data_IF_459516939361
#
_entry.id   IF_459516939361
#
_cell.length_a   1.000
_cell.length_b   1.000
_cell.length_c   1.000
_cell.angle_alpha   90.00
_cell.angle_beta   90.00
_cell.angle_gamma   90.00
#
_symmetry.space_group_name_H-M   'P 1'
#
loop_
_entity.id
_entity.type
_entity.pdbx_description
1 polymer ?
#
# COMPACT_ATOMS: atom_id res chain seq x y z
N UNK A 1 34.03 -22.16 -24.14
CA UNK A 1 33.61 -22.43 -22.77
C UNK A 1 32.87 -21.83 -22.12
N UNK A 2 31.49 -22.02 -21.98
CA UNK A 2 30.16 -21.01 -21.42
C UNK A 2 30.09 -21.57 -19.95
N UNK A 3 30.81 -20.45 -19.04
CA UNK A 3 30.79 -20.20 -17.98
C UNK A 3 29.33 -19.96 -17.45
N UNK A 4 27.98 -20.99 -17.32
CA UNK A 4 27.25 -20.66 -16.83
C UNK A 4 27.41 -19.91 -15.12
N UNK A 5 26.79 -19.19 -15.09
CA UNK A 5 27.16 -18.69 -13.65
C UNK A 5 25.55 -19.01 -13.21
N UNK A 6 25.84 -19.83 -11.84
CA UNK A 6 23.57 -20.36 -11.50
C UNK A 6 23.54 -19.37 -10.81
N UNK A 7 22.23 -17.98 -10.92
CA UNK A 7 22.10 -18.08 -10.12
C UNK A 7 21.32 -18.40 -9.15
N UNK A 8 21.67 -17.98 -7.42
CA UNK A 8 21.23 -18.85 -6.37
C UNK A 8 19.31 -18.22 -6.28
N UNK A 9 18.65 -19.71 -6.44
CA UNK A 9 17.02 -19.48 -6.57
C UNK A 9 16.87 -19.40 -4.97
N UNK A 10 15.97 -18.32 -4.32
CA UNK A 10 15.80 -18.72 -3.09
C UNK A 10 14.24 -19.03 -3.51
N UNK A 11 14.17 -20.47 -3.09
CA UNK A 11 12.38 -20.69 -3.37
C UNK A 11 12.03 -20.89 -1.74
N UNK A 12 10.63 -19.52 -2.04
CA UNK A 12 9.88 -19.75 -0.60
C UNK A 12 8.51 -20.40 -1.06
N UNK A 13 8.36 -21.33 -0.38
CA UNK A 13 7.08 -22.06 -0.42
C UNK A 13 6.13 -20.72 0.20
N UNK A 14 5.35 -20.75 -0.45
CA UNK A 14 4.56 -19.84 -0.10
C UNK A 14 2.86 -21.18 0.28
N UNK A 15 2.50 -20.94 1.35
CA UNK A 15 1.42 -21.57 1.78
C UNK A 15 0.27 -20.88 2.18
N UNK A 16 -0.76 -20.82 0.67
CA UNK A 16 -2.22 -20.18 0.20
C UNK A 16 -2.73 -21.12 0.80
N UNK A 17 -3.84 -20.53 2.15
CA UNK A 17 -5.02 -21.70 2.83
C UNK A 17 -5.99 -20.81 2.24
N UNK A 18 -6.61 -21.18 1.14
CA UNK A 18 -8.13 -20.56 0.69
C UNK A 18 -9.30 -21.01 1.46
N UNK A 19 -9.95 -20.52 1.89
CA UNK A 19 -11.24 -20.71 2.22
C UNK A 19 -12.22 -19.94 1.37
N UNK A 20 -13.30 -20.66 0.62
CA UNK A 20 -14.09 -20.43 -0.28
C UNK A 20 -15.34 -20.51 0.26
N UNK A 21 -15.73 -19.09 0.29
CA UNK A 21 -17.29 -19.28 0.45
C UNK A 21 -18.07 -18.50 -0.92
N UNK A 22 -19.30 -18.96 -1.69
CA UNK A 22 -19.61 -19.14 -2.60
C UNK A 22 -21.19 -17.54 -1.98
N UNK A 23 -21.22 -16.79 -2.68
CA UNK A 23 -22.16 -15.88 -2.81
C UNK A 23 -23.01 -15.97 -4.02
N UNK A 24 -24.31 -15.66 -3.97
CA UNK A 24 -25.71 -16.02 -4.44
C UNK A 24 -26.17 -14.46 -5.38
N UNK A 25 -25.91 -14.15 -6.33
CA UNK A 25 -26.87 -12.77 -6.70
C UNK A 25 -28.03 -12.94 -6.05
N UNK A 26 -28.51 -11.51 -5.94
CA UNK A 26 -29.85 -10.80 -6.44
C UNK A 26 -29.51 -9.26 -6.80
N UNK A 27 -29.72 -8.99 -7.81
CA UNK A 27 -30.02 -7.52 -8.56
C UNK A 27 -30.86 -7.05 -7.74
N UNK A 28 -30.70 -5.37 -7.41
CA UNK A 28 -31.79 -4.56 -7.12
C UNK A 28 -31.10 -3.40 -7.49
N UNK A 29 -31.70 -2.58 -8.63
CA UNK A 29 -31.13 -1.21 -8.87
C UNK A 29 -32.07 -0.13 -8.49
N UNK A 30 -31.23 1.19 -6.84
CA UNK A 30 -31.56 2.25 -6.99
C UNK A 30 -31.17 3.66 -6.93
N UNK A 31 -31.48 3.83 -7.86
CA UNK A 31 -30.53 5.59 -8.28
C UNK A 31 -30.73 6.54 -7.11
N UNK A 32 -29.97 7.23 -6.89
CA UNK A 32 -29.63 8.75 -6.75
C UNK A 32 -29.94 9.64 -5.28
N UNK A 33 -28.39 9.54 -4.84
CA UNK A 33 -29.36 10.99 -4.32
C UNK A 33 -27.31 11.61 -3.78
N UNK A 34 -27.16 12.35 -4.33
CA UNK A 34 -25.89 13.29 -4.15
C UNK A 34 -26.56 14.30 -2.96
N UNK A 35 -25.81 14.40 -1.85
CA UNK A 35 -26.41 15.34 -1.20
C UNK A 35 -24.72 15.75 -0.24
N UNK A 36 -23.90 16.40 -0.23
CA UNK A 36 -22.92 16.98 0.73
C UNK A 36 -23.64 18.09 1.57
N UNK A 37 -23.79 17.69 2.57
CA UNK A 37 -24.93 18.43 3.76
C UNK A 37 -23.66 18.18 5.14
N UNK A 38 -22.66 19.16 4.68
CA UNK A 38 -21.70 19.45 6.13
C UNK A 38 -22.74 20.23 7.31
N UNK A 39 -22.78 19.29 7.99
CA UNK A 39 -23.49 19.96 9.25
C UNK A 39 -23.10 18.91 10.44
N UNK A 40 -22.81 19.77 11.47
CA UNK A 40 -22.24 19.01 12.68
C UNK A 40 -23.32 18.35 13.31
N UNK A 41 -23.25 16.97 13.17
CA UNK A 41 -24.76 16.11 13.40
C UNK A 41 -23.81 15.83 14.72
N UNK A 42 -25.40 16.12 15.68
CA UNK A 42 -25.11 15.82 17.04
C UNK A 42 -25.29 14.61 17.33
N UNK A 43 -24.45 14.14 18.57
CA UNK A 43 -24.06 12.65 19.22
C UNK A 43 -26.01 11.79 19.09
N UNK A 44 -25.72 10.73 18.67
CA UNK A 44 -27.16 10.23 18.77
C UNK A 44 -26.89 9.00 20.50
N UNK A 45 -25.49 8.72 20.81
CA UNK A 45 -25.28 8.19 21.77
C UNK A 45 -24.05 8.85 22.11
N UNK A 46 -23.52 9.01 23.66
CA UNK A 46 -22.44 9.45 24.03
C UNK A 46 -21.85 8.55 24.64
N UNK A 47 -20.80 8.00 24.91
CA UNK A 47 -20.29 6.88 26.14
C UNK A 47 -18.79 7.69 26.76
N UNK A 48 -18.62 7.58 27.48
CA UNK A 48 -17.63 7.54 28.56
C UNK A 48 -16.67 6.44 28.86
N UNK A 49 -15.57 6.46 29.32
CA UNK A 49 -14.88 5.42 29.71
C UNK A 49 -15.62 4.77 30.76
N UNK A 50 -15.40 3.57 31.28
CA UNK A 50 -16.21 2.59 32.44
C UNK A 50 -15.39 1.09 32.50
N UNK A 51 -15.69 0.61 33.51
CA UNK A 51 -15.37 -0.96 33.67
C UNK A 51 -16.33 -1.89 32.68
N UNK A 52 -16.90 -1.42 31.67
CA UNK A 52 -17.52 -2.15 30.83
C UNK A 52 -17.35 -1.65 29.94
N UNK A 53 -16.35 -1.21 29.35
CA UNK A 53 -16.24 -0.71 27.68
C UNK A 53 -16.01 -1.02 26.59
N UNK A 54 -16.02 -2.96 26.86
CA UNK A 54 -16.48 -3.25 25.28
C UNK A 54 -18.19 -3.70 24.92
N UNK A 55 -18.75 -4.09 25.92
CA UNK A 55 -19.73 -3.92 26.04
C UNK A 55 -21.26 -2.78 26.01
N UNK A 56 -20.72 -1.87 26.20
CA UNK A 56 -21.06 -0.29 26.05
C UNK A 56 -20.52 -0.22 24.64
N UNK A 57 -19.20 -0.44 24.07
CA UNK A 57 -18.99 0.18 22.75
C UNK A 57 -19.59 -0.68 21.59
N UNK A 58 -19.51 -2.14 21.56
CA UNK A 58 -20.50 -2.96 21.02
C UNK A 58 -21.57 -2.60 20.98
N UNK A 59 -22.60 -2.79 22.37
CA UNK A 59 -23.73 -2.23 22.26
C UNK A 59 -24.26 -1.67 21.44
N UNK A 60 -23.67 -0.09 21.41
CA UNK A 60 -23.70 1.12 21.00
C UNK A 60 -23.81 1.09 19.38
N UNK A 61 -22.57 -0.33 18.73
CA UNK A 61 -22.30 -0.73 17.57
C UNK A 61 -23.62 -1.42 17.00
N UNK A 62 -24.16 -2.09 17.51
CA UNK A 62 -25.28 -2.77 17.45
C UNK A 62 -26.53 -2.26 17.55
N UNK A 63 -26.73 -1.40 18.44
CA UNK A 63 -27.95 -0.42 18.79
C UNK A 63 -28.39 0.53 17.46
N UNK A 64 -27.30 1.29 17.02
CA UNK A 64 -26.84 2.13 15.93
C UNK A 64 -28.17 1.75 14.50
N UNK A 65 -28.62 2.79 14.68
CA UNK A 65 -29.45 3.52 13.25
C UNK A 65 -29.05 3.63 12.25
N UNK A 66 -29.12 4.03 11.50
CA UNK A 66 -28.41 4.29 9.87
C UNK A 66 -28.22 5.86 10.11
N UNK A 67 -27.18 6.29 9.59
CA UNK A 67 -27.16 7.84 10.00
C UNK A 67 -26.70 8.67 11.46
N UNK A 68 -26.56 7.55 12.65
CA UNK A 68 -26.13 7.79 13.50
C UNK A 68 -24.83 8.35 14.25
N UNK A 69 -24.72 9.22 15.11
CA UNK A 69 -23.32 9.22 15.46
C UNK A 69 -22.78 9.06 16.65
N UNK A 70 -22.43 7.95 16.87
CA UNK A 70 -21.37 7.13 18.27
C UNK A 70 -20.56 8.51 18.52
N UNK A 71 -20.75 9.33 19.64
CA UNK A 71 -19.71 9.99 20.32
C UNK A 71 -19.14 9.37 21.31
N UNK A 72 -17.68 9.18 21.55
CA UNK A 72 -16.59 8.83 22.88
C UNK A 72 -16.25 9.76 23.11
N UNK A 73 -16.24 10.03 24.48
CA UNK A 73 -15.60 11.29 25.09
C UNK A 73 -14.14 10.86 25.67
N UNK A 74 -13.49 11.91 25.59
CA UNK A 74 -12.37 11.26 25.86
C UNK A 74 -11.59 10.55 27.20
N UNK A 75 -10.81 9.83 26.89
CA UNK A 75 -9.97 8.65 27.82
C UNK A 75 -9.90 7.48 27.14
N UNK A 76 -9.40 6.66 27.98
CA UNK A 76 -8.88 5.47 27.62
C UNK A 76 -9.70 4.13 28.04
N UNK A 77 -10.65 3.77 27.23
CA UNK A 77 -11.78 2.75 26.61
C UNK A 77 -10.84 1.45 26.90
N UNK A 78 -10.99 0.50 27.22
CA UNK A 78 -10.40 -1.25 27.86
C UNK A 78 -11.06 -1.83 26.66
N UNK A 79 -10.43 -2.49 26.05
CA UNK A 79 -11.53 -3.43 25.27
C UNK A 79 -10.34 -5.20 24.66
N UNK A 80 -11.31 -6.33 25.43
CA UNK A 80 -10.85 -7.02 25.00
C UNK A 80 -11.91 -7.97 24.21
N UNK A 81 -12.40 -7.62 23.31
CA UNK A 81 -12.73 -8.04 22.08
C UNK A 81 -12.71 -7.15 20.68
N UNK A 82 -12.69 -7.52 19.48
CA UNK A 82 -13.08 -6.85 18.50
C UNK A 82 -14.27 -6.19 18.39
N UNK A 83 -14.18 -5.13 17.46
CA UNK A 83 -15.45 -4.05 17.73
C UNK A 83 -15.88 -4.19 16.25
N UNK A 84 -17.05 -4.66 16.15
CA UNK A 84 -17.85 -4.67 14.61
C UNK A 84 -18.92 -3.66 14.60
N UNK A 85 -18.72 -2.75 13.53
CA UNK A 85 -19.73 -1.98 12.94
C UNK A 85 -20.35 -2.19 11.71
N UNK A 86 -21.74 -2.37 11.45
CA UNK A 86 -22.56 -3.36 10.70
C UNK A 86 -23.85 -2.68 10.74
N UNK A 87 -24.05 -1.06 10.17
CA UNK A 87 -24.60 -0.39 10.13
C UNK A 87 -24.39 0.75 9.35
N UNK A 88 -25.35 0.85 8.37
CA UNK A 88 -24.58 1.45 7.15
C UNK A 88 -24.67 3.31 7.55
N UNK A 89 -23.61 4.19 7.12
CA UNK A 89 -23.55 5.74 7.54
C UNK A 89 -23.86 5.99 8.84
N UNK A 90 -23.36 5.02 9.65
CA UNK A 90 -22.53 5.49 11.26
C UNK A 90 -21.17 5.86 10.95
N UNK A 91 -21.30 7.62 12.14
CA UNK A 91 -20.20 8.27 12.49
C UNK A 91 -19.67 7.58 13.97
N UNK A 92 -18.62 7.41 14.08
CA UNK A 92 -18.02 6.82 15.44
C UNK A 92 -17.02 7.73 15.70
N UNK A 93 -17.06 8.65 16.40
CA UNK A 93 -16.27 10.11 16.63
C UNK A 93 -15.78 10.36 18.02
N UNK A 94 -14.61 10.57 17.92
CA UNK A 94 -13.63 10.72 19.52
C UNK A 94 -13.77 12.20 19.77
N UNK A 95 -12.97 12.27 20.56
CA UNK A 95 -12.06 13.28 21.05
C UNK A 95 -10.62 13.32 20.88
N UNK A 96 -9.97 14.40 20.91
CA UNK A 96 -8.62 14.15 21.49
C UNK A 96 -7.99 13.54 22.61
N UNK A 97 -7.60 12.54 22.30
CA UNK A 97 -7.38 11.99 23.72
C UNK A 97 -8.17 11.03 24.30
N UNK A 98 -8.89 10.39 23.07
CA UNK A 98 -9.93 9.18 23.06
C UNK A 98 -9.03 8.07 22.27
N UNK A 99 -9.08 7.15 23.54
CA UNK A 99 -7.89 5.75 23.10
C UNK A 99 -8.69 4.84 23.49
N UNK A 100 -8.88 3.62 22.68
CA UNK A 100 -9.37 2.23 22.66
C UNK A 100 -8.18 1.44 22.49
N UNK A 101 -8.08 0.82 23.46
CA UNK A 101 -7.23 0.16 24.45
C UNK A 101 -7.28 -1.28 23.84
N UNK A 102 -6.95 -1.69 22.90
CA UNK A 102 -6.57 -3.77 23.29
C UNK A 102 -6.20 -4.27 23.32
N UNK A 103 -4.91 -3.84 24.40
CA UNK A 103 -3.93 -4.50 24.79
C UNK A 103 -4.40 -5.92 25.34
N UNK A 104 -5.45 -5.97 26.10
CA UNK A 104 -6.14 -6.81 26.77
C UNK A 104 -7.12 -7.83 25.89
N UNK A 105 -6.76 -7.72 24.39
CA UNK A 105 -7.81 -8.26 23.71
C UNK A 105 -7.86 -9.81 23.78
N UNK A 106 -8.69 -10.18 23.95
CA UNK A 106 -9.03 -12.00 24.06
C UNK A 106 -9.86 -12.91 23.29
N UNK A 107 -10.47 -11.75 22.10
CA UNK A 107 -11.31 -12.33 21.09
C UNK A 107 -11.40 -11.26 20.18
N UNK A 108 -11.65 -11.52 18.85
CA UNK A 108 -11.40 -11.06 17.38
C UNK A 108 -10.29 -11.15 16.97
N UNK A 109 -9.86 -10.43 15.97
CA UNK A 109 -8.68 -10.04 15.29
C UNK A 109 -8.37 -9.01 15.68
N UNK A 110 -9.18 -8.32 15.00
CA UNK A 110 -9.10 -6.77 14.29
C UNK A 110 -9.35 -5.96 15.77
N UNK A 111 -9.11 -4.55 15.64
CA UNK A 111 -9.22 -3.85 16.67
C UNK A 111 -10.97 -3.21 16.34
N UNK A 112 -11.14 -2.24 15.35
CA UNK A 112 -12.39 -2.04 14.47
C UNK A 112 -12.22 -3.06 13.38
N UNK A 113 -13.64 -3.57 12.76
CA UNK A 113 -14.35 -3.90 11.58
C UNK A 113 -15.58 -3.32 11.28
N UNK A 114 -15.09 -2.84 9.96
CA UNK A 114 -16.18 -2.06 9.66
C UNK A 114 -16.83 -2.98 7.97
N UNK A 115 -17.74 -3.51 8.39
CA UNK A 115 -18.57 -4.03 7.29
C UNK A 115 -20.04 -3.83 6.59
N UNK A 116 -20.36 -2.30 6.53
CA UNK A 116 -21.63 -1.77 5.93
C UNK A 116 -20.71 -0.25 5.46
N UNK A 117 -21.51 0.41 4.70
CA UNK A 117 -21.27 1.41 3.53
C UNK A 117 -21.36 2.96 4.09
N UNK A 118 -20.44 3.86 4.00
CA UNK A 118 -20.57 4.92 4.22
C UNK A 118 -20.40 5.60 5.54
N UNK A 119 -19.33 4.31 6.12
CA UNK A 119 -19.23 4.36 7.62
C UNK A 119 -17.90 5.37 8.02
N UNK A 120 -17.92 5.94 9.14
CA UNK A 120 -16.61 6.80 9.26
C UNK A 120 -16.23 6.63 10.39
N UNK A 121 -14.55 6.49 10.45
CA UNK A 121 -14.31 6.77 11.86
C UNK A 121 -13.51 8.04 11.98
N UNK A 122 -13.77 8.97 13.27
CA UNK A 122 -12.95 10.41 13.35
C UNK A 122 -12.42 10.40 14.56
N UNK A 123 -11.33 10.74 14.87
CA UNK A 123 -10.72 11.55 15.84
C UNK A 123 -10.53 10.14 16.99
N UNK A 124 -10.00 9.02 16.59
CA UNK A 124 -10.15 7.60 17.71
C UNK A 124 -8.16 7.74 17.38
N UNK A 125 -7.80 7.17 19.03
CA UNK A 125 -6.65 6.33 18.99
C UNK A 125 -6.74 4.62 19.37
N UNK A 126 -6.11 3.58 18.46
CA UNK A 126 -6.42 2.61 18.63
C UNK A 126 -5.20 1.93 18.85
N UNK A 127 -4.58 1.39 19.81
CA UNK A 127 -3.62 0.90 20.45
C UNK A 127 -3.82 -0.73 20.71
N UNK A 128 -2.72 -1.34 20.36
CA UNK A 128 -2.26 -3.11 20.67
C UNK A 128 -3.21 -3.49 20.29
N UNK A 129 -4.06 -3.23 18.96
CA UNK A 129 -5.10 -4.59 18.61
C UNK A 129 -4.03 -5.44 18.35
N UNK A 130 -4.80 -6.90 17.98
CA UNK A 130 -3.54 -8.36 18.00
C UNK A 130 -3.76 -8.54 16.32
N UNK A 131 -4.62 -8.53 15.71
CA UNK A 131 -4.62 -8.23 14.00
C UNK A 131 -4.64 -6.53 13.66
N UNK A 132 -5.85 -6.79 12.67
CA UNK A 132 -5.43 -4.98 12.07
C UNK A 132 -5.88 -4.51 13.18
N UNK A 133 -5.25 -2.93 12.95
CA UNK A 133 -6.32 -1.69 13.67
C UNK A 133 -7.40 -1.61 13.18
N UNK A 134 -7.75 -0.86 12.17
CA UNK A 134 -9.29 -0.73 11.32
C UNK A 134 -8.86 -1.41 10.36
N UNK A 135 -10.16 -2.43 10.17
CA UNK A 135 -10.32 -3.46 8.83
C UNK A 135 -11.64 -2.81 7.97
N UNK A 136 -11.89 -2.40 6.89
CA UNK A 136 -12.58 -2.32 6.17
C UNK A 136 -12.68 -3.09 5.21
N UNK A 137 -13.97 -4.31 5.15
CA UNK A 137 -14.00 -5.54 3.72
C UNK A 137 -15.50 -4.94 2.81
N UNK A 138 -14.70 -4.86 1.91
CA UNK A 138 -16.05 -5.32 0.94
C UNK A 138 -17.47 -4.08 1.32
N UNK A 139 -17.04 -2.73 1.25
CA UNK A 139 -18.14 -1.65 1.47
C UNK A 139 -17.39 -0.37 0.63
N UNK A 140 -18.33 0.44 0.60
CA UNK A 140 -18.27 1.78 -0.46
C UNK A 140 -18.37 2.45 0.60
N UNK A 141 -17.47 4.26 -0.02
CA UNK A 141 -17.13 4.87 0.54
C UNK A 141 -17.03 4.89 2.22
N UNK A 142 -16.03 4.00 3.01
CA UNK A 142 -15.42 4.07 4.52
C UNK A 142 -14.77 5.51 3.69
N UNK A 143 -15.28 6.15 5.08
CA UNK A 143 -14.33 7.41 5.42
C UNK A 143 -13.00 7.06 6.74
N UNK A 144 -12.30 7.09 6.78
CA UNK A 144 -11.18 7.18 8.34
C UNK A 144 -10.42 8.10 7.77
N UNK A 145 -10.46 9.02 8.84
CA UNK A 145 -9.32 10.52 9.38
C UNK A 145 -9.83 10.79 10.71
N UNK A 146 -8.14 11.29 10.77
CA UNK A 146 -7.80 11.46 12.33
C UNK A 146 -7.84 10.18 13.35
N UNK A 147 -7.47 9.27 12.56
CA UNK A 147 -7.55 7.88 13.15
C UNK A 147 -5.65 7.60 13.41
N UNK A 148 -5.35 7.26 14.90
CA UNK A 148 -3.94 6.77 15.38
C UNK A 148 -4.51 5.25 15.26
N UNK A 149 -4.00 4.36 14.89
CA UNK A 149 -2.87 3.33 15.18
C UNK A 149 -1.64 3.27 15.63
N UNK A 150 -1.63 2.18 17.07
CA UNK A 150 -0.08 2.13 17.36
C UNK A 150 -0.34 0.91 17.52
N UNK A 151 1.35 0.58 18.07
CA UNK A 151 1.76 -0.86 18.27
C UNK A 151 2.59 0.09 19.45
N UNK A 152 1.93 -0.02 20.62
CA UNK A 152 3.00 1.20 21.43
C UNK A 152 4.03 0.43 22.18
N UNK A 153 4.69 -1.10 21.94
CA UNK A 153 5.88 -1.12 22.38
C UNK A 153 6.83 -0.95 21.01
N UNK A 154 6.47 -0.78 20.15
CA UNK A 154 7.03 -0.65 18.67
C UNK A 154 6.90 -1.79 18.01
N UNK A 155 8.25 -0.99 17.11
CA UNK A 155 8.43 -2.66 15.92
C UNK A 155 8.44 -4.30 16.50
N UNK A 156 7.62 -5.13 16.09
CA UNK A 156 7.90 -5.98 16.17
C UNK A 156 7.07 -7.54 15.38
N UNK A 157 7.30 -8.34 14.89
CA UNK A 157 6.96 -9.59 13.97
C UNK A 157 5.53 -10.11 14.50
N UNK A 158 5.85 -10.25 15.68
CA UNK A 158 4.19 -10.67 16.67
C UNK A 158 3.54 -9.28 16.41
N UNK A 159 3.19 -7.96 16.19
CA UNK A 159 2.34 -6.84 15.91
C UNK A 159 1.54 -7.81 15.17
N UNK A 160 0.04 -7.25 14.84
CA UNK A 160 -1.02 -7.41 13.81
C UNK A 160 -0.30 -6.37 12.43
N UNK A 161 -0.78 -7.09 11.34
CA UNK A 161 -0.44 -7.03 9.72
C UNK A 161 -0.99 -5.50 9.67
N UNK A 162 -1.50 -4.63 10.00
CA UNK A 162 -1.77 -3.62 8.90
C UNK A 162 -2.81 -2.85 10.15
N UNK A 163 -2.29 -1.26 9.99
CA UNK A 163 -2.18 -0.29 10.91
C UNK A 163 -4.27 0.08 10.26
N UNK A 164 -4.55 0.26 9.23
CA UNK A 164 -5.45 0.46 8.18
C UNK A 164 -5.67 -0.19 7.24
N UNK A 165 -6.44 -0.76 7.10
CA UNK A 165 -6.97 -1.76 6.10
C UNK A 165 -8.52 -2.37 4.79
N UNK A 166 -8.22 -1.45 4.42
CA UNK A 166 -9.55 -1.49 3.48
C UNK A 166 -8.69 -2.45 2.50
N UNK A 167 -10.12 -3.14 2.06
CA UNK A 167 -9.73 -4.20 1.05
C UNK A 167 -11.28 -4.44 0.47
N UNK A 168 -11.33 -5.07 -0.86
CA UNK A 168 -12.35 -5.44 -1.75
C UNK A 168 -13.69 -4.30 -1.84
N UNK A 169 -13.23 -2.88 -1.53
CA UNK A 169 -13.85 -1.58 -1.16
C UNK A 169 -13.72 -0.65 -2.39
N UNK A 170 -14.71 0.52 -2.40
CA UNK A 170 -14.53 1.29 -3.01
C UNK A 170 -14.69 3.04 -2.10
N UNK A 171 -14.51 3.88 -3.34
CA UNK A 171 -14.29 5.06 -2.79
C UNK A 171 -13.67 5.21 -1.43
N UNK A 172 -12.59 4.93 -1.58
CA UNK A 172 -11.79 4.76 -0.19
C UNK A 172 -11.48 5.67 0.68
N UNK A 173 -11.62 6.75 1.60
CA UNK A 173 -11.24 8.18 2.28
C UNK A 173 -10.14 7.96 3.17
N UNK A 174 -8.57 7.87 3.10
CA UNK A 174 -8.14 7.63 4.44
C UNK A 174 -7.64 8.73 4.55
N UNK A 175 -7.38 10.23 5.44
CA UNK A 175 -6.86 11.61 5.59
C UNK A 175 -6.68 11.67 7.40
N UNK A 176 -5.24 12.48 7.25
CA UNK A 176 -4.53 12.64 8.55
C UNK A 176 -4.54 11.41 9.26
N UNK A 177 -4.10 10.40 8.99
CA UNK A 177 -4.43 9.53 9.99
C UNK A 177 -2.49 9.16 10.49
N UNK A 178 -2.38 8.21 11.25
CA UNK A 178 -1.20 8.45 11.97
C UNK A 178 -1.33 6.72 12.07
N UNK A 179 0.06 5.74 11.46
CA UNK A 179 0.09 4.23 11.80
C UNK A 179 1.44 4.38 11.78
N UNK A 180 2.13 3.35 13.10
CA UNK A 180 2.99 3.30 13.63
C UNK A 180 3.12 1.43 14.07
N UNK A 181 3.91 0.64 13.48
CA UNK A 181 4.50 -0.61 14.17
C UNK A 181 3.72 -1.53 13.72
N UNK A 182 3.19 -1.48 12.22
CA UNK A 182 2.70 -2.58 12.07
C UNK A 182 4.07 -3.60 11.39
N UNK A 183 3.25 -4.96 11.22
CA UNK A 183 4.43 -6.18 11.24
C UNK A 183 4.15 -6.33 9.66
N UNK A 184 3.16 -5.62 8.59
CA UNK A 184 3.15 -5.51 7.20
C UNK A 184 3.12 -4.20 6.98
N UNK A 185 1.97 -3.93 6.58
CA UNK A 185 1.88 -2.44 6.30
C UNK A 185 1.15 -1.46 7.08
N UNK A 186 1.77 0.25 7.80
CA UNK A 186 1.23 1.06 7.97
C UNK A 186 -0.17 1.53 7.69
N UNK A 187 -0.67 1.99 6.12
CA UNK A 187 -1.46 2.08 6.04
C UNK A 187 -1.89 1.58 4.73
N UNK A 188 -2.76 0.08 4.24
CA UNK A 188 -2.71 -0.34 3.24
C UNK A 188 -4.10 -0.16 2.97
N UNK A 189 -4.74 -0.49 1.27
CA UNK A 189 -5.35 -0.58 0.34
C UNK A 189 -5.18 -1.68 -0.58
N UNK A 190 -6.01 -2.55 -0.55
CA UNK A 190 -5.89 -3.54 -1.55
C UNK A 190 -7.35 -4.30 -1.99
N UNK A 191 -7.00 -4.35 -3.17
CA UNK A 191 -8.31 -4.93 -4.40
C UNK A 191 -9.38 -4.13 -4.50
N UNK A 192 -9.34 -3.14 -4.46
CA UNK A 192 -10.08 -1.80 -4.38
C UNK A 192 -10.03 -1.06 -5.17
N UNK A 193 -10.64 0.51 -5.26
CA UNK A 193 -10.83 1.50 -6.47
C UNK A 193 -11.44 2.48 -6.47
N UNK A 194 -10.95 3.91 -6.85
CA UNK A 194 -11.88 5.30 -6.33
C UNK A 194 -11.12 5.39 -5.18
N UNK A 195 -9.49 5.60 -4.91
CA UNK A 195 -9.12 5.59 -3.31
C UNK A 195 -8.21 6.80 -3.21
N UNK A 196 -8.22 7.62 -2.35
CA UNK A 196 -7.83 8.51 -1.71
C UNK A 196 -7.08 8.52 -0.66
N UNK A 197 -5.54 8.69 -0.49
CA UNK A 197 -5.00 8.25 0.66
C UNK A 197 -4.02 9.74 1.27
N UNK A 198 -4.32 10.70 2.04
CA UNK A 198 -3.64 11.83 1.88
C UNK A 198 -3.27 12.69 3.02
N UNK A 199 -2.35 13.12 3.30
CA UNK A 199 -1.74 14.02 4.92
C UNK A 199 -1.56 13.43 5.77
N UNK A 200 -1.44 11.50 5.43
CA UNK A 200 -1.48 11.11 6.73
C UNK A 200 0.05 11.05 7.17
N UNK A 201 0.89 10.47 7.86
CA UNK A 201 2.42 9.84 8.68
C UNK A 201 2.14 8.47 8.83
N UNK A 202 3.35 7.74 8.39
CA UNK A 202 2.91 6.09 8.71
C UNK A 202 5.06 5.90 9.10
N UNK A 203 5.13 5.56 10.15
CA UNK A 203 6.11 5.21 10.33
C UNK A 203 6.68 4.16 10.90
N UNK A 204 7.74 3.44 11.56
CA UNK A 204 7.57 2.18 12.18
C UNK A 204 7.42 1.18 11.68
N UNK A 205 6.70 0.79 10.52
CA UNK A 205 6.41 -0.31 9.96
C UNK A 205 7.31 -0.87 9.14
N UNK A 206 6.72 -2.20 8.59
CA UNK A 206 7.21 -3.08 7.43
C UNK A 206 7.39 -1.90 6.26
N UNK A 207 6.15 -1.96 5.75
CA UNK A 207 5.50 -0.58 4.23
C UNK A 207 4.91 0.18 5.09
N UNK A 208 5.54 1.59 4.71
CA UNK A 208 4.27 2.92 5.51
C UNK A 208 3.12 2.89 4.69
N UNK A 209 3.09 2.81 3.34
CA UNK A 209 1.52 2.87 2.26
C UNK A 209 1.47 2.47 1.47
N UNK A 210 0.55 1.54 1.61
CA UNK A 210 0.96 -0.03 0.47
C UNK A 210 -0.82 0.01 -0.38
N UNK A 211 -0.86 0.12 -1.97
CA UNK A 211 -1.68 0.27 -2.59
C UNK A 211 -1.35 -0.95 -3.64
N UNK A 212 -2.25 -1.78 -3.26
CA UNK A 212 -2.14 -3.37 -4.06
C UNK A 212 -3.40 -4.27 -4.66
N UNK A 213 -2.72 -4.26 -6.06
CA UNK A 213 -4.13 -4.71 -6.90
C UNK A 213 -5.43 -3.82 -7.03
N UNK A 214 -5.49 -2.67 -7.30
CA UNK A 214 -6.14 -1.86 -6.76
C UNK A 214 -6.12 -0.40 -7.99
N UNK A 215 -7.18 -0.19 -8.30
CA UNK A 215 -7.37 0.69 -9.34
C UNK A 215 -7.77 2.53 -9.18
N UNK A 216 -7.25 3.39 -9.92
CA UNK A 216 -7.82 4.71 -9.33
C UNK A 216 -7.42 5.16 -8.02
N UNK A 217 -6.19 5.42 -7.58
CA UNK A 217 -5.39 5.80 -6.18
C UNK A 217 -4.97 6.93 -6.24
N UNK A 218 -5.39 7.78 -5.69
CA UNK A 218 -4.60 9.29 -5.56
C UNK A 218 -3.99 8.76 -3.64
N UNK A 219 -2.34 9.22 -4.15
CA UNK A 219 -1.56 9.37 -2.87
C UNK A 219 -0.68 10.60 -2.43
N UNK A 220 -0.83 11.27 -1.82
CA UNK A 220 -0.55 12.42 -1.47
C UNK A 220 -0.14 13.53 -0.53
N UNK A 221 0.58 14.05 -0.10
CA UNK A 221 0.61 14.40 1.05
C UNK A 221 1.29 14.07 2.28
N UNK A 222 1.41 12.68 2.28
CA UNK A 222 1.72 11.48 2.83
C UNK A 222 3.42 12.23 3.73
N UNK A 223 3.61 11.45 4.91
CA UNK A 223 4.82 11.21 5.43
C UNK A 223 5.19 9.95 5.89
N UNK A 224 5.97 9.33 4.71
CA UNK A 224 6.24 7.91 5.10
C UNK A 224 7.72 7.73 5.15
N UNK A 225 7.96 7.35 6.70
CA UNK A 225 9.21 7.79 7.16
C UNK A 225 10.23 6.89 8.49
N UNK A 226 11.31 6.35 8.55
CA UNK A 226 11.75 5.54 9.35
C UNK A 226 10.65 3.77 9.31
N UNK A 227 10.51 3.79 8.36
CA UNK A 227 10.06 2.19 7.64
C UNK A 227 11.24 1.50 7.28
N UNK A 228 10.69 0.39 6.68
CA UNK A 228 11.59 -0.53 6.20
C UNK A 228 11.19 0.05 4.33
N UNK A 229 10.36 0.04 3.68
CA UNK A 229 10.19 0.66 2.57
C UNK A 229 8.77 1.28 2.83
N UNK A 230 8.92 2.73 2.30
CA UNK A 230 7.82 3.94 2.18
C UNK A 230 6.72 4.06 1.56
N UNK A 231 6.64 3.61 0.13
CA UNK A 231 5.62 3.43 -0.19
C UNK A 231 5.70 2.72 -1.46
N UNK A 232 4.65 1.82 -1.22
CA UNK A 232 4.48 0.41 -2.71
C UNK A 232 3.20 0.56 -3.19
N UNK A 233 3.31 0.19 -4.74
CA UNK A 233 2.30 0.12 -5.28
C UNK A 233 2.48 -1.11 -6.25
N UNK A 234 1.85 -2.59 -5.73
CA UNK A 234 2.00 -3.79 -5.76
C UNK A 234 1.12 -4.74 -6.72
N UNK A 235 1.13 -5.40 -7.75
CA UNK A 235 0.28 -6.21 -8.27
C UNK A 235 0.64 -7.26 -8.18
N UNK A 236 -0.14 -8.17 -7.49
CA UNK A 236 0.59 -10.09 -7.02
C UNK A 236 -0.90 -10.63 -7.74
N UNK A 237 -0.08 -12.17 -8.10
CA UNK A 237 -1.10 -13.54 -8.56
C UNK A 237 -1.93 -13.50 -7.73
N UNK A 238 -2.91 -14.13 -7.94
CA UNK A 238 -4.15 -15.15 -7.06
C UNK A 238 -4.74 -14.17 -6.26
N UNK A 239 -4.20 -12.98 -6.89
CA UNK A 239 -5.86 -12.06 -5.99
C UNK A 239 -6.84 -11.89 -6.62
N UNK A 240 -8.18 -11.37 -6.18
CA UNK A 240 -9.79 -11.00 -7.01
C UNK A 240 -9.16 -10.26 -8.11
N UNK A 241 -8.85 -8.70 -7.79
CA UNK A 241 -8.60 -8.03 -8.91
C UNK A 241 -6.93 -8.03 -9.34
N UNK A 242 -6.94 -8.51 -10.51
CA UNK A 242 -5.59 -9.34 -11.68
C UNK A 242 -5.30 -7.79 -12.16
N UNK A 243 -5.20 -7.14 -12.14
CA UNK A 243 -4.14 -5.82 -12.91
C UNK A 243 -4.84 -4.35 -12.21
N UNK A 244 -3.96 -4.21 -11.86
CA UNK A 244 -3.97 -3.25 -10.54
C UNK A 244 -3.15 -2.13 -11.45
N UNK A 245 -3.64 -1.03 -11.12
CA UNK A 245 -3.38 0.15 -11.98
C UNK A 245 -3.82 1.44 -11.92
N UNK A 246 -3.00 2.58 -12.61
CA UNK A 246 -3.41 3.92 -12.41
C UNK A 246 -3.43 4.82 -10.90
N UNK A 247 -2.38 4.20 -10.07
CA UNK A 247 -1.55 4.68 -8.94
C UNK A 247 -1.04 6.14 -9.29
N UNK A 248 -1.55 7.42 -8.96
CA UNK A 248 -1.28 9.12 -8.87
C UNK A 248 -0.21 9.00 -7.93
N UNK A 249 0.79 8.95 -7.33
CA UNK A 249 1.53 9.53 -6.13
C UNK A 249 2.24 10.01 -6.18
N UNK A 250 2.08 11.46 -5.74
CA UNK A 250 2.59 12.85 -5.54
C UNK A 250 2.47 13.60 -4.42
N UNK A 251 3.44 14.73 -4.37
CA UNK A 251 3.71 15.59 -3.28
C UNK A 251 3.95 14.30 -2.25
N UNK A 252 4.03 13.79 -1.78
CA UNK A 252 4.85 12.91 -0.63
C UNK A 252 6.24 13.26 -0.31
N UNK A 253 6.23 13.22 0.95
CA UNK A 253 7.56 13.25 1.72
C UNK A 253 8.08 10.98 2.36
N UNK A 254 9.11 10.98 1.53
CA UNK A 254 9.37 9.70 1.50
C UNK A 254 10.58 9.73 2.05
N UNK A 255 11.29 9.42 3.17
CA UNK A 255 12.57 9.94 3.73
C UNK A 255 13.05 8.75 4.79
N UNK A 256 14.10 8.45 4.68
CA UNK A 256 14.62 7.66 6.05
C UNK A 256 14.14 6.29 6.35
N UNK A 257 13.30 5.73 5.22
CA UNK A 257 12.65 4.06 5.52
C UNK A 257 13.82 3.14 5.00
N UNK A 258 14.80 3.05 6.42
CA UNK A 258 15.53 2.57 6.97
C UNK A 258 15.91 1.56 8.03
N UNK A 259 14.47 0.92 8.61
CA UNK A 259 14.16 0.57 9.23
C UNK A 259 14.42 -1.15 9.14
N UNK A 260 15.45 -2.13 9.82
CA UNK A 260 15.87 -3.30 9.29
C UNK A 260 14.33 -4.27 8.90
N UNK A 261 13.78 -5.05 7.95
CA UNK A 261 12.73 -5.75 8.13
C UNK A 261 12.48 -6.65 9.16
N UNK A 262 11.20 -6.53 9.34
CA UNK A 262 10.89 -7.10 10.76
C UNK A 262 9.48 -8.15 10.78
N UNK A 263 9.16 -8.27 8.88
CA UNK A 263 7.90 -9.01 8.77
C UNK A 263 8.04 -10.52 9.40
N UNK A 264 6.84 -11.17 9.42
CA UNK A 264 6.72 -12.39 10.03
C UNK A 264 7.40 -12.96 8.24
N UNK A 265 7.99 -14.12 8.46
CA UNK A 265 8.66 -14.90 7.41
C UNK A 265 7.26 -15.63 6.84
N UNK A 266 7.57 -15.50 4.87
CA UNK A 266 6.58 -16.12 4.13
C UNK A 266 5.81 -15.45 3.41
N UNK A 267 5.42 -14.17 4.05
CA UNK A 267 4.65 -12.64 2.85
C UNK A 267 5.96 -12.16 2.14
N UNK A 268 4.95 -11.61 1.63
CA UNK A 268 5.82 -11.11 0.12
C UNK A 268 6.69 -9.61 0.26
N UNK A 269 5.99 -9.14 1.85
CA UNK A 269 6.54 -7.84 2.12
C UNK A 269 7.87 -8.59 3.01
N UNK A 270 8.44 -9.21 3.56
CA UNK A 270 9.41 -9.79 4.50
C UNK A 270 10.78 -9.73 2.67
N UNK A 271 10.16 -9.73 1.45
CA UNK A 271 11.38 -9.22 0.98
C UNK A 271 11.97 -8.12 0.37
N UNK A 272 10.76 -7.09 0.88
CA UNK A 272 11.12 -5.51 0.54
C UNK A 272 12.94 -5.26 1.17
N UNK A 273 13.36 -4.98 0.51
CA UNK A 273 14.95 -4.41 0.87
C UNK A 273 14.50 -3.37 1.92
N UNK A 274 15.55 -3.07 2.81
CA UNK A 274 15.56 -2.23 4.09
C UNK A 274 16.00 -1.21 3.41
N UNK A 275 15.69 0.30 3.87
CA UNK A 275 15.90 1.27 2.80
C UNK A 275 15.31 1.37 1.07
N UNK A 276 14.57 0.85 0.85
CA UNK A 276 13.19 1.32 0.18
C UNK A 276 12.60 2.45 -0.08
N UNK A 277 12.81 3.35 -0.97
CA UNK A 277 11.87 4.72 -0.88
C UNK A 277 10.28 4.20 -1.45
N UNK A 278 10.31 3.99 -2.93
CA UNK A 278 8.76 3.66 -3.46
C UNK A 278 9.02 2.24 -4.32
N UNK A 279 8.26 1.73 -4.83
CA UNK A 279 8.34 0.53 -4.80
C UNK A 279 7.15 0.33 -6.12
N UNK A 280 7.43 -0.45 -7.52
CA UNK A 280 6.25 -0.40 -8.29
C UNK A 280 6.58 -1.65 -8.17
N UNK A 281 5.73 -2.74 -8.52
CA UNK A 281 6.05 -4.23 -8.66
C UNK A 281 4.38 -4.60 -9.57
N UNK A 282 4.93 -4.88 -10.96
CA UNK A 282 4.06 -5.60 -11.56
C UNK A 282 2.42 -4.64 -11.95
N UNK A 283 2.50 -2.87 -11.62
CA UNK A 283 1.56 -2.68 -11.55
C UNK A 283 2.09 -1.29 -12.77
N UNK A 284 0.81 -0.88 -13.78
CA UNK A 284 0.83 -0.30 -14.91
C UNK A 284 0.25 0.84 -14.73
N UNK A 285 0.37 1.98 -15.99
CA UNK A 285 -0.57 3.02 -15.83
C UNK A 285 -0.12 4.01 -14.60
N UNK A 286 0.78 4.00 -13.98
CA UNK A 286 1.13 4.95 -12.92
C UNK A 286 1.78 6.28 -12.90
N UNK A 287 1.21 7.03 -12.08
CA UNK A 287 1.84 8.73 -12.24
C UNK A 287 2.78 8.61 -10.94
N UNK A 288 3.74 8.68 -10.87
CA UNK A 288 4.68 9.08 -10.05
C UNK A 288 5.49 10.53 -9.74
N UNK A 289 4.96 11.35 -9.05
CA UNK A 289 5.57 13.15 -9.73
C UNK A 289 5.72 13.56 -8.56
N UNK A 290 6.86 14.93 -8.43
CA UNK A 290 6.80 15.66 -7.16
C UNK A 290 6.95 15.45 -5.55
N UNK A 291 7.46 14.26 -5.31
CA UNK A 291 7.68 13.62 -4.38
C UNK A 291 8.98 13.71 -3.73
N UNK A 292 9.16 13.87 -2.81
CA UNK A 292 10.55 14.14 -1.77
C UNK A 292 11.11 12.64 -1.56
N UNK A 293 12.30 12.34 -2.21
CA UNK A 293 12.64 10.81 -2.11
C UNK A 293 14.11 10.51 -1.63
N UNK A 294 14.28 10.41 -0.14
CA UNK A 294 15.53 10.83 -0.14
C UNK A 294 16.22 9.82 1.14
N UNK A 295 17.60 9.76 1.95
CA UNK A 295 18.37 9.38 2.42
C UNK A 295 17.42 7.50 2.48
N UNK A 296 17.67 6.69 1.56
CA UNK A 296 17.34 5.28 1.63
C UNK A 296 18.55 4.54 1.39
N UNK A 297 18.57 3.83 2.24
CA UNK A 297 19.98 2.46 2.06
C UNK A 297 19.87 1.98 0.91
N UNK A 298 18.84 1.45 0.12
CA UNK A 298 19.04 0.31 -1.48
C UNK A 298 18.42 1.51 -2.12
N UNK A 299 17.30 2.08 -2.43
CA UNK A 299 16.76 2.11 -3.62
C UNK A 299 15.91 3.61 -3.60
N UNK A 300 15.75 4.50 -4.47
CA UNK A 300 14.90 5.51 -4.29
C UNK A 300 13.55 5.35 -4.72
N UNK A 301 13.36 5.01 -5.87
CA UNK A 301 12.11 4.62 -6.93
C UNK A 301 12.86 3.25 -7.62
N UNK A 302 11.94 2.20 -7.37
CA UNK A 302 12.28 0.99 -8.47
C UNK A 302 11.01 0.24 -9.07
N UNK A 303 10.99 0.46 -10.13
CA UNK A 303 10.07 -0.61 -10.96
C UNK A 303 10.49 -1.77 -11.75
N UNK A 304 9.35 -3.09 -11.00
CA UNK A 304 9.92 -4.30 -11.17
C UNK A 304 8.81 -4.93 -11.40
N UNK A 305 9.33 -6.12 -12.09
CA UNK A 305 8.43 -7.07 -13.10
C UNK A 305 8.09 -8.24 -11.90
N UNK A 306 7.56 -9.10 -11.92
CA UNK A 306 7.32 -10.04 -10.99
C UNK A 306 7.85 -10.90 -11.43
N UNK A 307 8.63 -11.16 -12.40
CA UNK A 307 9.44 -11.91 -12.88
C UNK A 307 11.29 -11.82 -12.10
N UNK A 308 11.37 -10.84 -11.58
CA UNK A 308 12.42 -10.70 -10.89
C UNK A 308 12.37 -11.22 -9.52
N UNK A 309 11.39 -11.30 -9.18
CA UNK A 309 10.72 -11.39 -7.67
C UNK A 309 10.75 -13.69 -7.57
N UNK A 310 9.88 -13.58 -8.89
CA UNK A 310 9.69 -15.27 -8.77
C UNK A 310 9.67 -15.93 -10.24
N UNK A 311 11.12 -16.28 -10.68
CA UNK A 311 11.42 -16.32 -11.97
C UNK A 311 10.89 -17.60 -12.57
N UNK A 312 11.03 -18.66 -11.19
CA UNK A 312 10.95 -20.35 -11.52
C UNK A 312 9.40 -20.83 -11.36
N UNK A 313 8.13 -19.93 -11.44
CA UNK A 313 7.00 -20.32 -11.14
C UNK A 313 6.20 -20.15 -12.45
N UNK A 314 6.69 -20.01 -13.36
CA UNK A 314 5.94 -20.16 -14.84
C UNK A 314 4.60 -20.86 -15.08
N UNK A 315 4.53 -21.89 -14.04
CA UNK A 315 3.72 -22.96 -14.69
C UNK A 315 2.67 -23.06 -13.29
N UNK A 316 2.42 -22.38 -12.30
CA UNK A 316 2.09 -21.98 -11.34
C UNK A 316 1.51 -21.13 -11.32
N UNK A 317 1.62 -19.25 -11.98
CA UNK A 317 0.94 -18.47 -11.66
C UNK A 317 -0.36 -18.16 -12.42
N UNK A 318 -1.46 -17.24 -11.91
CA UNK A 318 -2.20 -16.82 -12.66
C UNK A 318 -2.43 -16.91 -14.14
N UNK A 319 -2.97 -17.27 -14.38
CA UNK A 319 -2.94 -16.63 -16.20
C UNK A 319 -3.05 -15.55 -16.83
N UNK A 320 -4.22 -14.97 -15.90
CA UNK A 320 -4.87 -13.59 -15.86
C UNK A 320 -4.21 -12.36 -15.56
N UNK A 321 -2.60 -12.89 -14.88
CA UNK A 321 -2.27 -11.78 -13.67
C UNK A 321 -0.59 -11.51 -14.95
N UNK A 322 -0.64 -10.15 -14.86
CA UNK A 322 -0.02 -9.31 -15.69
C UNK A 322 1.21 -9.21 -15.23
N UNK A 323 2.43 -9.51 -15.39
CA UNK A 323 3.98 -9.67 -14.68
C UNK A 323 4.59 -8.46 -15.17
N UNK A 324 4.26 -7.40 -15.94
CA UNK A 324 5.07 -6.05 -16.47
C UNK A 324 4.63 -5.45 -15.88
N UNK A 325 5.74 -4.21 -15.27
CA UNK A 325 5.14 -2.81 -14.93
C UNK A 325 5.20 -1.95 -16.30
N UNK A 326 4.22 -1.69 -16.46
CA UNK A 326 4.25 -1.21 -18.44
C UNK A 326 3.79 0.71 -18.14
N UNK A 327 4.17 1.48 -18.90
CA UNK A 327 3.32 2.78 -19.32
C UNK A 327 3.56 3.86 -17.60
N UNK A 328 3.76 3.35 -16.88
CA UNK A 328 4.74 4.29 -15.45
C UNK A 328 4.82 5.46 -16.07
N UNK A 329 4.82 6.53 -15.58
CA UNK A 329 5.30 7.72 -15.97
C UNK A 329 6.17 8.48 -14.66
N UNK A 330 7.07 8.56 -14.38
CA UNK A 330 7.81 8.99 -13.34
C UNK A 330 8.58 10.16 -13.67
N UNK A 331 8.35 11.26 -12.76
CA UNK A 331 8.23 12.66 -13.40
C UNK A 331 8.60 13.50 -12.39
N UNK A 332 9.36 14.59 -12.26
CA UNK A 332 9.37 16.24 -11.47
C UNK A 332 9.43 15.46 -10.09
N UNK A 333 10.45 14.53 -9.54
CA UNK A 333 10.95 13.93 -8.12
C UNK A 333 11.75 14.87 -7.85
N UNK A 334 11.93 14.79 -6.63
CA UNK A 334 13.79 15.61 -5.78
C UNK A 334 13.64 14.05 -5.04
N UNK A 335 15.11 13.64 -5.64
CA UNK A 335 16.11 12.35 -5.03
C UNK A 335 17.12 12.98 -4.94
N UNK A 336 17.48 12.50 -3.61
CA UNK A 336 18.64 12.55 -3.10
C UNK A 336 19.54 11.16 -1.91
N UNK A 337 20.51 11.13 -2.13
CA UNK A 337 21.41 10.26 -1.10
C UNK A 337 20.57 9.00 -0.76
N UNK A 338 20.17 8.36 -2.22
CA UNK A 338 19.77 7.03 -2.45
C UNK A 338 20.70 6.21 -2.58
N UNK A 339 20.52 4.79 -2.15
CA UNK A 339 21.46 3.83 -2.75
C UNK A 339 23.12 3.44 -2.04
N UNK A 340 23.33 3.68 -1.45
CA UNK A 340 24.44 3.96 -0.90
C UNK A 340 24.85 2.87 -0.06
N UNK A 341 23.99 2.34 0.62
CA UNK A 341 24.41 1.25 1.60
C UNK A 341 23.41 0.29 1.77
N UNK A 342 23.63 -1.09 0.53
CA UNK A 342 22.56 -1.48 -0.15
C UNK A 342 22.25 -2.99 0.74
N UNK A 343 21.18 -3.23 1.76
CA UNK A 343 21.06 -4.21 1.80
C UNK A 343 19.90 -5.35 1.20
N UNK A 344 19.90 -6.60 1.58
CA UNK A 344 19.15 -7.07 1.24
C UNK A 344 19.14 -8.42 -0.03
N UNK A 345 17.99 -8.43 -0.90
CA UNK A 345 18.01 -8.38 -2.40
C UNK A 345 18.12 -7.12 -3.30
N UNK A 346 18.43 -5.70 -2.54
CA UNK A 346 19.37 -5.10 -3.45
C UNK A 346 20.69 -5.01 -3.43
N UNK A 347 21.39 -5.77 -2.86
CA UNK A 347 22.79 -6.20 -2.30
C UNK A 347 22.88 -6.76 -3.44
N UNK A 348 22.05 -7.74 -3.90
CA UNK A 348 22.48 -9.28 -4.86
C UNK A 348 21.75 -8.27 -6.18
N UNK A 349 20.89 -7.89 -6.61
CA UNK A 349 20.43 -6.90 -7.66
C UNK A 349 21.72 -5.96 -8.25
N UNK A 350 22.54 -5.06 -7.09
CA UNK A 350 24.02 -4.71 -7.57
C UNK A 350 24.77 -5.24 -7.84
N UNK A 351 25.25 -6.49 -7.31
CA UNK A 351 26.21 -7.45 -7.29
C UNK A 351 26.26 -8.12 -8.77
N UNK A 352 24.88 -8.18 -9.47
CA UNK A 352 24.48 -8.76 -10.84
C UNK A 352 24.79 -7.73 -11.65
N UNK A 353 24.11 -6.36 -11.80
CA UNK A 353 24.92 -5.24 -12.20
C UNK A 353 25.89 -4.54 -12.33
N UNK A 354 26.87 -5.45 -11.18
CA UNK A 354 28.60 -5.37 -11.16
C UNK A 354 28.22 -3.48 -10.80
N UNK A 355 27.50 -3.15 -9.60
CA UNK A 355 27.91 -1.89 -9.02
C UNK A 355 27.89 -2.04 -7.99
N UNK A 356 28.21 -1.08 -7.38
CA UNK A 356 28.72 -0.94 -5.26
C UNK A 356 27.62 -0.56 -4.88
N UNK A 357 26.72 0.82 -5.55
CA UNK A 357 25.27 1.14 -5.24
C UNK A 357 24.58 1.28 -6.31
N UNK A 358 23.13 1.19 -5.75
CA UNK A 358 22.28 1.29 -6.61
C UNK A 358 21.95 2.97 -7.31
N UNK A 359 21.32 3.62 -8.31
CA UNK A 359 21.29 4.82 -8.57
C UNK A 359 19.14 4.96 -7.89
N UNK A 360 19.05 6.19 -8.21
CA UNK A 360 18.16 6.63 -7.63
C UNK A 360 16.58 5.94 -7.94
N UNK A 361 16.88 6.06 -9.30
CA UNK A 361 15.59 5.15 -10.26
C UNK A 361 16.51 4.15 -10.71
N UNK A 362 15.43 2.74 -10.43
CA UNK A 362 16.12 1.50 -11.09
C UNK A 362 14.87 0.69 -11.56
N UNK A 363 15.13 0.44 -12.72
CA UNK A 363 14.18 -0.40 -13.83
C UNK A 363 14.80 -1.91 -14.48
N UNK A 364 13.98 -2.79 -14.05
CA UNK A 364 14.79 -4.35 -14.53
C UNK A 364 14.92 -4.36 -16.19
N UNK A 365 14.27 -3.55 -16.77
CA UNK A 365 14.61 -3.46 -18.14
C UNK A 365 13.73 -5.05 -18.79
N UNK A 366 12.94 -5.78 -18.22
CA UNK A 366 11.92 -7.01 -18.55
C UNK A 366 11.00 -6.05 -19.12
N UNK A 367 10.77 -6.66 -20.40
CA UNK A 367 10.01 -6.35 -21.67
C UNK A 367 8.60 -6.74 -21.77
N UNK A 368 7.79 -6.97 -21.97
CA UNK A 368 6.58 -7.56 -22.43
C UNK A 368 6.60 -7.66 -24.31
N UNK A 369 7.42 -9.17 -24.50
CA UNK A 369 7.40 -9.18 -26.23
C UNK A 369 6.69 -9.44 -26.67
N UNK A 370 5.05 -10.13 -26.14
CA UNK A 370 4.24 -10.32 -26.90
C UNK A 370 3.12 -9.01 -27.05
N UNK A 371 3.07 -7.99 -26.44
CA UNK A 371 2.14 -7.26 -26.20
C UNK A 371 2.80 -6.08 -26.01
N UNK A 372 3.51 -5.37 -27.39
CA UNK A 372 4.09 -4.62 -27.48
C UNK A 372 3.13 -3.38 -27.80
N UNK A 373 1.61 -3.46 -28.12
CA UNK A 373 0.97 -2.49 -28.66
C UNK A 373 0.98 -2.50 -30.08
N UNK A 374 1.40 -3.18 -31.01
CA UNK A 374 2.05 -3.00 -32.36
C UNK A 374 3.13 -2.17 -32.96
N UNK A 375 4.12 -2.22 -32.09
CA UNK A 375 5.15 -1.40 -32.56
C UNK A 375 6.38 -2.56 -32.20
N UNK A 376 8.18 -2.22 -32.05
CA UNK A 376 9.01 -3.12 -31.88
C UNK A 376 9.90 -2.72 -30.84
N UNK A 377 10.84 -3.31 -30.26
CA UNK A 377 12.06 -3.40 -29.11
C UNK A 377 13.01 -2.67 -30.54
N UNK A 378 13.76 -1.40 -30.34
CA UNK A 378 14.41 -1.14 -30.82
C UNK A 378 15.53 -0.91 -29.97
N UNK A 379 16.74 -1.39 -29.86
CA UNK A 379 18.14 -1.23 -29.32
C UNK A 379 17.75 -1.63 -27.70
N UNK A 380 16.96 -2.42 -27.19
CA UNK A 380 16.48 -2.53 -25.61
C UNK A 380 15.46 -1.98 -24.86
N UNK A 381 14.99 -0.33 -26.06
CA UNK A 381 14.37 0.21 -25.60
C UNK A 381 12.43 -0.21 -26.32
N UNK A 382 11.34 -0.26 -25.22
CA UNK A 382 10.38 -0.80 -25.91
C UNK A 382 9.59 0.46 -26.94
N UNK A 383 8.67 0.42 -27.39
CA UNK A 383 8.02 1.18 -27.85
C UNK A 383 7.07 2.13 -27.17
N UNK A 384 7.28 3.61 -27.44
CA UNK A 384 6.48 4.85 -26.47
C UNK A 384 5.11 3.60 -25.91
N UNK A 385 3.98 3.08 -26.83
CA UNK A 385 2.84 2.63 -26.32
C UNK A 385 3.03 1.57 -24.82
N UNK A 386 4.45 0.64 -24.38
CA UNK A 386 4.37 -0.18 -23.65
C UNK A 386 5.31 0.92 -23.15
N UNK A 387 6.25 1.90 -23.34
CA UNK A 387 7.55 2.24 -22.18
C UNK A 387 7.18 2.80 -20.53
N UNK A 388 8.10 2.65 -19.96
CA UNK A 388 7.90 3.55 -18.77
C UNK A 388 8.90 4.58 -19.12
N UNK A 389 8.12 5.68 -18.75
CA UNK A 389 8.58 7.47 -19.13
C UNK A 389 9.56 7.38 -17.81
N UNK A 390 10.39 8.16 -17.57
CA UNK A 390 10.97 9.00 -16.98
C UNK A 390 11.74 10.33 -17.42
N UNK A 391 11.53 11.89 -16.68
CA UNK A 391 11.20 12.53 -17.28
C UNK A 391 11.56 13.77 -15.70
N UNK A 392 12.08 14.51 -16.01
CA UNK A 392 12.18 15.92 -14.98
C UNK A 392 12.59 15.64 -13.65
N UNK A 393 13.11 14.47 -13.16
CA UNK A 393 13.62 14.12 -11.93
C UNK A 393 14.95 14.39 -11.58
N UNK A 394 14.96 15.92 -12.12
CA UNK A 394 16.38 16.63 -11.82
C UNK A 394 17.87 16.24 -12.13
N UNK A 395 18.84 16.00 -10.76
CA UNK A 395 19.68 15.23 -10.99
C UNK A 395 19.55 13.47 -10.50
N UNK A 396 18.88 12.88 -10.80
CA UNK A 396 18.42 11.74 -10.02
C UNK A 396 19.08 11.05 -11.38
N UNK A 397 19.81 9.93 -10.63
CA UNK A 397 20.76 8.43 -11.21
C UNK A 397 19.93 7.43 -11.83
N UNK A 398 20.22 7.10 -12.47
CA UNK A 398 19.22 5.82 -13.49
C UNK A 398 19.78 4.52 -13.83
N UNK A 399 19.34 3.00 -13.66
CA UNK A 399 19.48 2.46 -14.57
C UNK A 399 18.24 1.77 -14.99
N UNK A 400 19.01 1.06 -16.32
CA UNK A 400 18.18 -0.33 -16.78
C UNK A 400 18.85 -1.18 -16.25
N UNK A 401 18.62 -2.11 -15.56
CA UNK A 401 19.12 -3.25 -15.28
C UNK A 401 19.47 -4.55 -16.59
N UNK A 402 18.31 -4.35 -17.22
CA UNK A 402 18.22 -5.38 -18.63
C UNK A 402 18.64 -7.13 -17.91
N UNK A 403 17.74 -7.67 -17.10
CA UNK A 403 17.99 -8.69 -16.38
C UNK A 403 17.57 -9.85 -17.41
N UNK A 404 16.52 -9.31 -18.04
CA UNK A 404 16.32 -10.46 -19.22
C UNK A 404 17.54 -11.05 -19.67
N UNK A 405 18.47 -10.29 -19.95
CA UNK A 405 19.51 -10.62 -20.69
C UNK A 405 21.30 -10.42 -19.92
N UNK A 406 20.84 -10.85 -18.82
CA UNK A 406 22.06 -10.74 -17.57
C UNK A 406 22.82 -9.74 -17.68
N UNK A 407 21.90 -8.39 -17.74
CA UNK A 407 22.78 -7.36 -17.23
C UNK A 407 23.52 -7.20 -19.21
N UNK A 408 23.24 -8.12 -19.91
CA UNK A 408 24.75 -7.52 -20.62
C UNK A 408 24.24 -6.49 -22.29
N UNK A 409 22.92 -6.12 -21.44
CA UNK A 409 22.59 -4.08 -22.27
C UNK A 409 22.17 -3.15 -21.26
N UNK A 410 23.12 -3.89 -19.92
CA UNK A 410 22.44 -2.58 -19.03
C UNK A 410 23.14 -0.98 -19.37
N UNK A 411 21.58 0.04 -18.85
CA UNK A 411 22.31 1.36 -19.63
C UNK A 411 22.14 2.43 -18.16
N UNK A 412 22.76 3.25 -18.24
CA UNK A 412 22.73 4.26 -17.13
C UNK A 412 21.79 5.79 -17.89
N UNK A 413 22.27 5.38 -19.09
CA UNK A 413 21.10 6.32 -19.78
C UNK A 413 19.81 6.18 -19.99
N UNK A 414 19.45 7.00 -19.29
CA UNK A 414 18.12 7.69 -18.92
C UNK A 414 17.12 8.47 -20.27
N UNK A 415 17.80 8.56 -21.24
CA UNK A 415 17.33 9.61 -22.51
C UNK A 415 16.49 8.88 -23.64
N UNK A 416 16.60 7.33 -23.64
CA UNK A 416 15.78 6.55 -24.04
C UNK A 416 14.30 6.42 -24.18
N UNK A 417 14.12 6.88 -22.57
CA UNK A 417 13.15 6.39 -22.03
C UNK A 417 12.77 8.09 -21.27
N UNK A 418 12.55 9.00 -22.22
CA UNK A 418 12.74 10.01 -21.75
C UNK A 418 11.29 10.70 -22.52
N UNK A 419 9.53 10.03 -22.04
CA UNK A 419 8.90 10.30 -22.68
C UNK A 419 7.67 10.83 -22.01
N UNK A 420 6.66 11.47 -22.55
CA UNK A 420 5.39 12.14 -21.46
C UNK A 420 4.21 10.78 -21.56
N UNK A 421 3.15 11.12 -20.52
CA UNK A 421 1.86 10.43 -20.48
C UNK A 421 1.05 11.60 -19.95
N UNK A 422 -0.15 11.55 -20.29
CA UNK A 422 -1.28 12.15 -20.17
C UNK A 422 -1.28 12.77 -18.32
N UNK A 423 -1.54 13.45 -18.16
CA UNK A 423 -1.82 12.96 -16.17
C UNK A 423 -3.13 12.47 -16.02
N UNK A 424 -2.48 11.73 -15.09
CA UNK A 424 -4.89 11.09 -14.58
C UNK A 424 -5.47 11.95 -13.92
N UNK A 425 -6.60 11.39 -14.21
CA UNK A 425 -7.42 11.86 -13.70
C UNK A 425 -7.46 12.01 -12.05
N UNK A 426 -7.95 13.35 -11.70
CA UNK A 426 -8.34 13.56 -10.36
C UNK A 426 -9.45 12.74 -9.44
N UNK A 427 -8.90 12.01 -8.40
CA UNK A 427 -10.69 11.31 -7.79
C UNK A 427 -11.10 12.32 -7.13
N UNK A 428 -12.39 12.53 -7.13
CA UNK A 428 -13.47 13.32 -6.25
C UNK A 428 -14.43 12.27 -5.85
N UNK A 429 -15.18 12.31 -4.40
CA UNK A 429 -15.84 11.89 -4.08
C UNK A 429 -16.81 12.93 -2.66
#
# INVERSE_FOLDING_TARGET
MAHRRRWLLVSIAVGLSIGGFACGDDDDESSGDAGAGTGDKSCSVTLSPSKDDQDNLQGAFIDAEKGDTICLEKGRFKLTGQLTLATERVTVKGEEGTILDFTDQSSGANGIEISADHDTLDTLRIENPKGDGVRATAVDYPTIRNVHVEWTEGPNASNGGYGIYPVTSSHVLIEDCFASGASDTGIYVGQSSDIIIRNNEATANVAGIEVENSTDAEVYGNHAHGNTGGILVFNLPGLSVKDGKRANVHDNQIEDNNLANFAPGGNIIAEVPQGTGLFVLASDDNEIHGNTIKNHKSIGISIISWYLVQRDEEGKMDPEYNFYPERNYVHDNIMSDNGADLQGTSALIAAVADESRLPDLVWDGIIDTDNLGGGTVENGVPPESVRNCFKGNGAATFINLDVEHDGAGKSTDVKPYECTRDALKKIEF
#
